data_IF_724562339909
#
_entry.id   IF_724562339909
#
_cell.length_a   1.000
_cell.length_b   1.000
_cell.length_c   1.000
_cell.angle_alpha   90.00
_cell.angle_beta   90.00
_cell.angle_gamma   90.00
#
_symmetry.space_group_name_H-M   'P 1'
#
loop_
_entity.id
_entity.type
_entity.pdbx_description
1 polymer ?
#
# COMPACT_ATOMS: atom_id res chain seq x y z
N UNK A 1 5.68 17.92 4.36
CA UNK A 1 4.47 18.21 3.18
C UNK A 1 5.07 17.04 1.93
N UNK A 2 4.32 15.94 2.19
CA UNK A 2 4.83 14.85 1.02
C UNK A 2 4.37 15.12 -0.18
N UNK A 3 5.46 15.05 -1.20
CA UNK A 3 4.91 15.44 -2.81
C UNK A 3 3.31 14.58 -3.21
N UNK A 4 2.56 15.07 -3.75
CA UNK A 4 0.75 14.37 -3.72
C UNK A 4 1.50 13.13 -5.02
N UNK A 5 2.29 13.21 -5.93
CA UNK A 5 2.69 12.03 -6.01
C UNK A 5 3.32 10.95 -5.50
N UNK A 6 3.84 11.26 -4.63
CA UNK A 6 3.89 9.83 -3.50
C UNK A 6 3.08 9.08 -3.10
N UNK A 7 1.89 9.88 -2.27
CA UNK A 7 1.18 9.28 -1.32
C UNK A 7 0.19 8.34 -2.38
N UNK A 8 -0.11 8.91 -3.73
CA UNK A 8 -0.77 8.25 -4.73
C UNK A 8 0.32 6.64 -4.76
N UNK A 9 1.23 6.89 -5.28
CA UNK A 9 2.36 6.02 -5.58
C UNK A 9 1.75 4.56 -4.44
N UNK A 10 2.04 5.25 -2.82
CA UNK A 10 1.72 4.45 -2.09
C UNK A 10 0.64 3.60 -1.95
N UNK A 11 -0.35 4.66 -2.01
CA UNK A 11 -1.99 4.05 -2.37
C UNK A 11 -2.34 2.96 -3.39
N UNK A 12 -1.76 3.34 -4.69
CA UNK A 12 -1.47 1.78 -5.74
C UNK A 12 -0.87 0.99 -5.32
N UNK A 13 0.33 1.16 -4.64
CA UNK A 13 1.23 -0.20 -4.10
C UNK A 13 0.34 -0.58 -2.89
N UNK A 14 -0.44 0.03 -1.67
CA UNK A 14 -1.19 -0.73 -1.08
C UNK A 14 -2.25 -1.57 -1.76
N UNK A 15 -2.74 -0.65 -3.25
CA UNK A 15 -3.99 -1.13 -3.59
C UNK A 15 -3.28 -2.98 -4.29
N UNK A 16 -2.21 -2.61 -4.89
CA UNK A 16 -1.68 -3.74 -5.68
C UNK A 16 -1.68 -5.26 -4.59
N UNK A 17 -0.90 -4.64 -3.47
CA UNK A 17 -0.34 -5.85 -2.22
C UNK A 17 -2.15 -6.45 -2.20
N UNK A 18 -3.08 -5.84 -1.99
CA UNK A 18 -4.69 -6.40 -1.23
C UNK A 18 -4.56 -7.15 -2.77
N UNK A 19 -4.71 -6.79 -3.69
CA UNK A 19 -4.91 -7.68 -5.23
C UNK A 19 -4.38 -8.83 -5.20
N UNK A 20 -3.20 -8.70 -5.14
CA UNK A 20 -2.21 -10.14 -4.55
C UNK A 20 -2.90 -11.23 -3.80
N UNK A 21 -2.48 -10.72 -2.78
CA UNK A 21 -3.22 -11.49 -1.48
C UNK A 21 -4.63 -11.96 -1.76
N UNK A 22 -6.07 -10.87 -2.38
CA UNK A 22 -7.09 -11.48 -2.56
C UNK A 22 -7.35 -12.45 -3.78
N UNK A 23 -5.91 -13.04 -4.47
CA UNK A 23 -5.64 -13.97 -5.57
C UNK A 23 -6.07 -15.47 -4.74
N UNK A 24 -5.86 -15.14 -3.11
CA UNK A 24 -6.19 -16.57 -2.79
C UNK A 24 -7.81 -17.07 -2.25
N UNK A 25 -8.83 -15.72 -3.16
CA UNK A 25 -10.28 -15.86 -2.61
C UNK A 25 -10.69 -16.00 -4.38
N UNK A 26 -12.14 -16.88 -3.71
CA UNK A 26 -12.66 -17.46 -5.17
C UNK A 26 -13.11 -16.60 -5.50
N UNK A 27 -13.38 -14.99 -5.33
CA UNK A 27 -14.06 -13.86 -5.70
C UNK A 27 -14.31 -12.67 -4.94
N UNK A 28 -14.01 -11.57 -5.57
CA UNK A 28 -14.10 -10.31 -4.88
C UNK A 28 -15.25 -10.19 -3.96
N UNK A 29 -16.66 -10.57 -4.47
CA UNK A 29 -17.71 -10.48 -3.71
C UNK A 29 -17.18 -11.08 -2.29
N UNK A 30 -16.99 -12.43 -2.08
CA UNK A 30 -16.75 -13.19 -1.12
C UNK A 30 -15.71 -12.28 0.11
N UNK A 31 -14.68 -12.28 -0.51
CA UNK A 31 -13.49 -11.46 -0.09
C UNK A 31 -14.48 -9.98 1.11
N UNK A 32 -15.09 -9.31 0.31
CA UNK A 32 -15.80 -7.94 0.43
C UNK A 32 -16.62 -8.72 2.13
N UNK A 33 -17.59 -9.51 1.64
CA UNK A 33 -18.34 -10.04 2.49
C UNK A 33 -17.72 -10.55 3.77
N UNK A 34 -16.51 -11.80 3.81
CA UNK A 34 -15.73 -11.95 5.22
C UNK A 34 -15.35 -10.63 5.57
N UNK A 35 -14.91 -9.44 4.98
CA UNK A 35 -14.17 -8.58 5.40
C UNK A 35 -15.66 -7.54 6.27
N UNK A 36 -16.63 -7.66 5.79
CA UNK A 36 -17.62 -6.69 6.02
C UNK A 36 -17.77 -5.24 6.10
N UNK A 37 -17.24 -5.65 4.61
CA UNK A 37 -17.43 -4.58 3.55
C UNK A 37 -17.80 -4.29 2.36
N UNK A 38 -18.85 -3.47 1.87
CA UNK A 38 -19.03 -3.47 0.24
C UNK A 38 -18.27 -3.67 -0.58
N UNK A 39 -18.70 -4.64 -1.69
CA UNK A 39 -17.79 -4.64 -2.63
C UNK A 39 -16.96 -3.64 -3.59
N UNK A 40 -17.51 -2.55 -3.81
CA UNK A 40 -16.92 -1.16 -4.19
C UNK A 40 -16.48 -0.33 -3.34
N UNK A 41 -16.31 -0.35 -2.74
CA UNK A 41 -15.20 -0.05 -1.14
C UNK A 41 -13.80 -0.97 -1.15
N UNK A 42 -14.06 -2.30 -1.12
CA UNK A 42 -12.89 -3.49 -1.85
C UNK A 42 -12.14 -2.66 -3.10
N UNK A 43 -13.28 -2.51 -4.48
CA UNK A 43 -12.34 -2.15 -5.65
C UNK A 43 -11.50 -0.95 -5.14
N UNK A 44 -12.48 0.12 -4.56
CA UNK A 44 -11.86 1.65 -4.06
C UNK A 44 -10.56 1.31 -3.56
N UNK A 45 -9.89 0.51 -2.76
CA UNK A 45 -9.09 0.05 -2.05
C UNK A 45 -7.97 -0.52 -2.93
N UNK A 46 -8.26 -1.74 -3.84
CA UNK A 46 -7.77 -2.07 -4.52
C UNK A 46 -7.22 -0.99 -6.46
N UNK A 47 -7.88 0.10 -6.40
CA UNK A 47 -7.65 1.19 -6.88
C UNK A 47 -6.70 2.44 -6.46
N UNK A 48 -6.53 1.97 -5.24
CA UNK A 48 -5.86 3.27 -3.86
C UNK A 48 -6.34 4.80 -4.07
N UNK A 49 -7.88 4.46 -4.34
CA UNK A 49 -8.71 5.02 -4.14
C UNK A 49 -8.16 6.75 -3.39
N UNK A 50 -8.20 8.23 -3.52
CA UNK A 50 -7.79 8.62 -2.32
C UNK A 50 -8.59 8.94 -1.35
N UNK A 51 -10.13 8.50 -1.49
CA UNK A 51 -10.80 8.96 -0.64
C UNK A 51 -11.39 8.05 0.69
N UNK A 52 -10.68 6.91 0.13
CA UNK A 52 -10.58 5.76 1.76
C UNK A 52 -10.41 5.94 2.51
N UNK A 53 -10.71 5.60 3.54
CA UNK A 53 -10.47 6.07 4.94
C UNK A 53 -9.70 5.05 6.40
N UNK A 54 -9.18 5.18 6.82
CA UNK A 54 -8.11 4.30 7.62
C UNK A 54 -9.01 3.23 8.53
N UNK A 55 -10.00 3.47 8.33
CA UNK A 55 -11.09 2.57 8.86
C UNK A 55 -10.97 1.32 7.95
N UNK A 56 -11.45 1.74 6.78
CA UNK A 56 -11.38 0.79 5.55
C UNK A 56 -10.37 0.28 5.68
N UNK A 57 -9.06 0.67 5.60
CA UNK A 57 -7.81 -0.36 5.59
C UNK A 57 -7.82 -1.07 6.55
N UNK A 58 -8.19 -1.09 7.67
CA UNK A 58 -8.20 -1.65 8.87
C UNK A 58 -8.84 -2.84 8.75
N UNK A 59 -10.40 -2.35 8.34
CA UNK A 59 -11.10 -3.68 8.03
C UNK A 59 -10.38 -5.09 7.11
N UNK A 60 -9.58 -4.33 5.90
CA UNK A 60 -9.03 -5.30 4.91
C UNK A 60 -8.15 -5.71 5.50
N UNK A 61 -7.27 -4.97 6.55
CA UNK A 61 -6.03 -5.68 7.07
C UNK A 61 -6.59 -6.61 7.97
N UNK A 62 -7.37 -6.64 8.89
CA UNK A 62 -7.96 -7.95 9.67
C UNK A 62 -8.65 -8.66 8.45
N UNK A 63 -9.15 -9.18 7.74
CA UNK A 63 -9.97 -9.81 6.64
C UNK A 63 -9.04 -10.24 5.84
N UNK A 64 -7.37 -9.51 5.25
CA UNK A 64 -6.63 -10.62 5.13
C UNK A 64 -5.19 -11.45 5.65
N UNK A 65 -5.57 -11.38 7.28
CA UNK A 65 -4.65 -11.44 8.14
C UNK A 65 -3.35 -11.12 8.20
N UNK A 66 -3.60 -9.37 7.89
CA UNK A 66 -2.24 -8.47 7.76
C UNK A 66 -2.34 -8.02 9.27
N UNK A 67 -0.96 -7.36 9.64
CA UNK A 67 -1.17 -6.57 10.96
C UNK A 67 -1.84 -5.26 10.94
N UNK A 68 -2.20 -5.17 12.03
CA UNK A 68 -3.46 -4.12 12.21
C UNK A 68 -2.77 -2.59 11.65
N UNK A 69 -3.46 -2.25 11.25
CA UNK A 69 -2.78 -0.49 10.63
C UNK A 69 -1.59 -1.05 9.58
N UNK A 70 -1.26 -1.62 9.02
CA UNK A 70 -0.29 -2.05 8.11
C UNK A 70 -0.33 -1.04 6.92
N UNK A 71 -1.55 -1.53 5.75
CA UNK A 71 -2.27 -0.98 4.83
C UNK A 71 -2.30 0.89 4.43
N UNK A 72 -2.43 1.12 6.01
CA UNK A 72 -2.99 2.92 6.64
C UNK A 72 -1.50 3.21 6.72
N UNK A 73 -0.76 2.30 7.27
CA UNK A 73 1.43 2.99 7.56
C UNK A 73 1.72 3.20 6.35
N UNK A 74 1.38 2.12 5.25
CA UNK A 74 2.05 2.47 3.80
C UNK A 74 1.50 3.29 2.81
N UNK A 75 -0.13 3.86 3.12
CA UNK A 75 -0.90 5.05 2.45
C UNK A 75 0.47 6.65 3.17
N UNK A 76 0.46 6.13 4.55
CA UNK A 76 0.82 7.21 5.40
C UNK A 76 2.16 8.03 5.04
N UNK A 77 2.89 6.76 4.47
CA UNK A 77 4.32 6.32 4.44
C UNK A 77 5.35 6.13 6.22
N UNK A 78 4.48 5.76 7.05
CA UNK A 78 5.05 5.37 8.68
C UNK A 78 6.12 4.45 8.80
N UNK A 79 7.38 4.66 7.76
CA UNK A 79 8.17 4.36 8.20
C UNK A 79 7.96 3.23 9.63
N UNK A 80 8.21 4.40 10.70
CA UNK A 80 8.87 3.68 12.10
C UNK A 80 7.52 2.68 12.25
N UNK A 81 6.45 2.62 12.30
CA UNK A 81 5.32 2.06 12.48
C UNK A 81 5.36 0.47 11.70
N UNK A 82 5.98 0.57 10.52
CA UNK A 82 6.28 -0.67 9.44
C UNK A 82 7.33 -1.36 9.93
N UNK A 83 8.56 -0.62 10.62
CA UNK A 83 9.59 -1.22 11.21
C UNK A 83 9.35 -1.95 12.60
N UNK A 84 8.29 -1.42 13.30
CA UNK A 84 8.16 -2.51 14.30
C UNK A 84 7.29 -3.92 14.18
N UNK A 85 6.78 -3.76 13.02
CA UNK A 85 5.81 -4.86 12.86
C UNK A 85 6.55 -5.93 12.11
N UNK A 86 5.85 -7.13 12.80
CA UNK A 86 6.86 -8.46 12.44
C UNK A 86 5.91 -9.17 11.40
N UNK A 87 6.35 -9.48 10.19
CA UNK A 87 5.94 -9.93 9.40
C UNK A 87 6.61 -10.76 8.32
N UNK A 88 6.36 -10.72 7.07
CA UNK A 88 7.50 -11.15 5.82
C UNK A 88 8.45 -10.39 5.63
N UNK A 89 9.68 -10.54 5.98
CA UNK A 89 10.77 -9.76 4.87
C UNK A 89 10.71 -9.56 4.21
N UNK A 90 10.48 -10.28 2.98
CA UNK A 90 10.96 -9.86 2.21
C UNK A 90 9.93 -8.94 1.31
N UNK A 91 8.38 -8.80 1.90
CA UNK A 91 7.22 -7.77 1.84
C UNK A 91 8.06 -6.32 2.71
N UNK A 92 8.47 -6.44 3.50
CA UNK A 92 8.90 -5.69 4.51
C UNK A 92 9.50 -4.54 3.74
N UNK A 93 10.71 -5.36 3.24
CA UNK A 93 11.57 -4.62 2.22
C UNK A 93 10.92 -3.90 1.42
N UNK A 94 9.85 -4.64 -0.09
CA UNK A 94 9.17 -3.89 -1.02
C UNK A 94 8.52 -3.18 -0.66
N UNK A 95 8.04 -3.13 0.84
CA UNK A 95 7.44 -1.80 1.42
C UNK A 95 7.91 -0.48 1.49
N UNK A 96 9.15 -1.04 2.95
CA UNK A 96 10.17 0.06 3.11
C UNK A 96 10.81 0.63 1.63
N UNK A 97 11.02 0.07 0.47
CA UNK A 97 11.50 0.76 -0.81
C UNK A 97 10.62 1.53 -1.65
N UNK A 98 9.25 1.56 -1.10
CA UNK A 98 8.13 2.17 -1.60
C UNK A 98 7.84 3.44 -1.25
N UNK A 99 8.09 3.17 0.58
CA UNK A 99 8.04 4.37 1.54
C UNK A 99 8.89 5.26 1.21
N UNK A 100 10.48 4.77 1.07
CA UNK A 100 11.61 5.73 0.59
C UNK A 100 12.28 4.82 -0.65
N UNK A 101 12.07 5.78 -1.75
CA UNK A 101 11.97 5.29 -2.80
C UNK A 101 13.81 5.71 -2.74
N UNK A 102 15.22 4.63 -3.12
CA UNK A 102 16.66 5.12 -2.72
C UNK A 102 16.57 6.41 -4.15
N UNK A 103 16.63 7.19 -3.57
CA UNK A 103 17.39 8.54 -4.27
C UNK A 103 18.30 8.16 -5.97
N UNK A 104 17.36 8.63 -6.81
CA UNK A 104 18.54 8.11 -7.95
C UNK A 104 19.49 8.66 -7.78
N UNK A 105 20.62 8.17 -8.23
CA UNK A 105 22.30 8.41 -8.40
C UNK A 105 22.19 9.60 -9.41
N UNK A 106 22.38 10.80 -8.45
CA UNK A 106 22.21 11.93 -9.18
C UNK A 106 22.85 12.41 -10.63
N UNK A 107 21.80 12.13 -11.91
CA UNK A 107 22.17 11.56 -12.87
C UNK A 107 22.79 12.83 -13.49
N UNK A 108 24.04 12.66 -13.66
CA UNK A 108 25.16 13.38 -13.88
C UNK A 108 24.45 14.04 -15.04
N UNK A 109 24.31 15.39 -15.05
CA UNK A 109 24.38 16.58 -15.28
C UNK A 109 25.33 16.66 -16.59
N UNK A 110 24.75 15.91 -17.53
CA UNK A 110 25.39 16.07 -18.96
C UNK A 110 25.33 17.18 -19.67
N UNK A 111 26.55 17.98 -18.85
CA UNK A 111 26.69 19.87 -19.88
C UNK A 111 26.81 18.94 -21.35
N UNK A 112 26.09 18.85 -22.25
CA UNK A 112 26.59 19.18 -23.83
C UNK A 112 27.31 20.43 -23.79
N UNK A 113 28.47 20.71 -24.02
CA UNK A 113 29.25 21.62 -24.25
C UNK A 113 29.41 21.08 -25.75
N UNK A 114 29.01 21.31 -26.90
CA UNK A 114 29.50 21.47 -27.94
C UNK A 114 29.03 23.01 -28.88
#
# INVERSE_FOLDING_TARGET
>A
MTSPNQEQVRREFAGLLVRELLGRYRSIEQAAQDFGIVRSTLYAVMDGAAHVKQFTYNRVNVGLGLPSGLLWAIVQGDRAMIETVEFDPNLKRRILAVIDPPTPPASGRRSRSH
#
